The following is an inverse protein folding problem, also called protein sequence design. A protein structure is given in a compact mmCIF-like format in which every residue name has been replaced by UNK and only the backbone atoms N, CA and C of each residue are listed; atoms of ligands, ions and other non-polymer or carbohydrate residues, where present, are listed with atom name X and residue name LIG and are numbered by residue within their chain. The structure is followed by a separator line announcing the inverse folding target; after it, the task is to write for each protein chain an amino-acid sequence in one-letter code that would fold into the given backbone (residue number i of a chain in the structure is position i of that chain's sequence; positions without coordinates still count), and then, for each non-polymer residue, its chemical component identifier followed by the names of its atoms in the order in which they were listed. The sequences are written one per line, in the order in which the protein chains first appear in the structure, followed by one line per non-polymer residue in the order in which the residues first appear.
data_IF_321868520687
#
_entry.id   IF_321868520687
#
_cell.length_a   1.000
_cell.length_b   1.000
_cell.length_c   1.000
_cell.angle_alpha   90.00
_cell.angle_beta   90.00
_cell.angle_gamma   90.00
#
_symmetry.space_group_name_H-M   'P 1'
#
loop_
_entity.id
_entity.type
_entity.pdbx_description
1 polymer ?
#
# COMPACT_ATOMS: atom_id res chain seq x y z
N UNK A 1 17.28 -12.44 6.30
CA UNK A 1 16.11 -11.44 5.52
C UNK A 1 15.48 -12.28 4.91
N UNK A 2 14.11 -11.57 4.85
CA UNK A 2 13.07 -12.76 4.61
C UNK A 2 13.06 -12.87 2.73
N UNK A 3 13.07 -13.62 1.88
CA UNK A 3 13.41 -14.18 0.39
C UNK A 3 12.24 -13.62 0.06
N UNK A 4 12.28 -12.66 -1.42
CA UNK A 4 11.59 -12.38 -1.97
C UNK A 4 10.20 -14.23 -2.44
N UNK A 5 8.81 -13.41 -2.38
CA UNK A 5 8.31 -14.23 -2.48
C UNK A 5 7.23 -13.83 -3.49
N UNK A 6 6.55 -14.88 -4.39
CA UNK A 6 5.58 -14.83 -5.71
C UNK A 6 4.39 -13.75 -5.43
N UNK A 7 4.29 -12.49 -5.56
CA UNK A 7 2.88 -11.62 -5.63
C UNK A 7 1.73 -12.41 -6.03
N UNK A 8 1.06 -12.99 -5.29
CA UNK A 8 -0.20 -13.42 -5.57
C UNK A 8 0.04 -15.02 -6.48
N UNK A 9 -0.90 -15.20 -7.38
CA UNK A 9 -0.02 -16.97 -8.58
C UNK A 9 0.88 -16.05 -9.37
N UNK A 10 1.26 -14.88 -9.45
CA UNK A 10 2.27 -13.69 -10.52
C UNK A 10 3.45 -14.74 -10.80
N UNK A 11 4.00 -14.38 -11.47
CA UNK A 11 5.39 -14.48 -11.64
C UNK A 11 6.40 -13.48 -11.30
N UNK A 12 5.82 -12.30 -10.48
CA UNK A 12 6.46 -10.95 -9.82
C UNK A 12 6.93 -12.09 -8.95
N UNK A 13 8.26 -11.08 -8.39
CA UNK A 13 9.03 -11.64 -7.02
C UNK A 13 9.02 -10.48 -6.19
N UNK A 14 8.31 -10.10 -4.88
CA UNK A 14 8.49 -8.96 -4.57
C UNK A 14 8.70 -9.27 -2.67
N UNK A 15 9.68 -8.39 -2.21
CA UNK A 15 10.12 -8.53 -0.84
C UNK A 15 8.67 -8.40 0.03
N UNK A 16 8.73 -8.84 1.08
CA UNK A 16 7.44 -8.99 2.14
C UNK A 16 7.40 -7.82 2.67
N UNK A 17 7.45 -6.13 2.05
CA UNK A 17 7.00 -5.13 2.52
C UNK A 17 7.57 -4.28 1.58
N UNK A 18 6.98 -3.51 1.11
CA UNK A 18 7.31 -2.22 -0.21
C UNK A 18 7.02 -1.11 0.61
N UNK A 19 6.79 -0.19 -0.14
CA UNK A 19 7.27 1.28 0.49
C UNK A 19 6.27 2.66 -0.51
N UNK A 20 5.17 3.02 0.24
CA UNK A 20 4.63 4.07 -0.70
C UNK A 20 5.05 5.28 -0.48
N UNK A 21 5.18 5.55 -1.77
CA UNK A 21 5.76 6.95 -2.11
C UNK A 21 4.27 8.44 -2.36
N UNK A 22 2.90 8.18 -1.75
CA UNK A 22 1.99 8.75 -2.15
C UNK A 22 2.47 10.22 -1.89
N UNK A 23 2.95 10.73 -0.89
CA UNK A 23 3.30 11.97 -0.76
C UNK A 23 4.14 12.65 -1.78
N UNK A 24 5.50 11.62 -2.19
CA UNK A 24 6.19 12.13 -3.04
C UNK A 24 5.82 13.27 -4.43
N UNK A 25 7.21 13.68 -5.00
CA UNK A 25 6.97 14.66 -5.98
C UNK A 25 6.22 15.79 -5.47
N UNK A 26 6.66 17.07 -5.95
CA UNK A 26 6.07 18.15 -6.15
C UNK A 26 4.70 18.79 -6.68
N UNK A 27 3.63 18.33 -6.09
CA UNK A 27 2.41 18.94 -6.93
C UNK A 27 1.95 20.15 -7.00
N UNK A 28 1.99 20.57 -8.07
CA UNK A 28 1.55 21.51 -9.05
C UNK A 28 -0.51 22.27 -9.45
N UNK A 29 -0.08 23.78 -9.40
CA UNK A 29 -1.42 23.69 -9.53
C UNK A 29 -2.63 23.35 -8.04
N UNK A 30 -3.96 22.91 -8.61
CA UNK A 30 -4.95 22.47 -8.15
C UNK A 30 -4.38 21.40 -6.99
N UNK A 31 -3.67 20.42 -7.42
CA UNK A 31 -2.72 18.77 -6.93
C UNK A 31 -2.28 19.40 -5.26
N UNK A 32 -1.85 20.44 -5.36
CA UNK A 32 -1.08 21.19 -4.72
C UNK A 32 -2.07 20.71 -2.62
N UNK A 33 -3.55 21.10 -3.04
CA UNK A 33 -4.25 21.09 -2.11
C UNK A 33 -5.17 19.76 -2.05
N UNK A 34 -4.92 18.65 -2.60
CA UNK A 34 -5.32 17.14 -2.50
C UNK A 34 -5.35 16.79 -0.83
N UNK A 35 -6.41 16.78 -0.34
CA UNK A 35 -6.70 16.21 1.14
C UNK A 35 -5.65 15.30 1.77
N UNK A 36 -5.10 13.83 0.89
CA UNK A 36 -4.10 13.33 1.53
C UNK A 36 -2.97 14.66 1.82
N UNK A 37 -2.27 14.99 0.80
CA UNK A 37 -1.12 15.76 1.35
C UNK A 37 -1.38 16.78 2.08
N UNK A 38 -2.64 17.76 2.22
CA UNK A 38 -2.89 18.06 3.23
C UNK A 38 -2.92 17.56 4.36
N UNK A 39 -3.58 16.42 4.82
CA UNK A 39 -3.47 15.50 6.27
C UNK A 39 -2.03 14.61 6.46
N UNK A 40 -1.30 14.12 5.75
CA UNK A 40 -0.37 13.81 5.48
C UNK A 40 1.08 14.54 5.33
N UNK A 41 0.84 15.57 5.09
CA UNK A 41 2.00 16.43 4.67
C UNK A 41 2.29 16.36 3.29
N UNK A 42 2.82 17.45 2.61
CA UNK A 42 3.39 17.12 1.21
C UNK A 42 4.92 16.57 0.85
N UNK A 43 5.76 16.95 -0.23
CA UNK A 43 7.04 16.32 -0.73
C UNK A 43 7.66 16.56 0.60
N UNK A 44 8.74 16.61 1.03
CA UNK A 44 9.76 16.38 1.60
C UNK A 44 11.28 17.19 0.73
N UNK A 45 10.77 17.08 -0.68
CA UNK A 45 12.09 17.44 -1.55
C UNK A 45 12.73 16.10 -2.07
N UNK A 46 13.33 16.29 -3.58
CA UNK A 46 14.02 15.47 -3.97
C UNK A 46 14.86 14.26 -2.91
N UNK A 47 15.60 15.36 -2.08
CA UNK A 47 16.95 14.35 -1.63
C UNK A 47 16.42 13.33 -0.33
N UNK A 48 15.07 13.96 -0.04
CA UNK A 48 15.21 13.35 1.19
C UNK A 48 14.18 12.16 0.46
N UNK A 49 13.03 12.12 -0.61
CA UNK A 49 12.45 11.20 -1.02
C UNK A 49 13.61 9.93 -1.86
N UNK A 50 14.78 10.73 -2.41
CA UNK A 50 15.83 9.61 -2.88
C UNK A 50 16.41 9.24 -1.40
N UNK A 51 16.78 9.83 -0.66
CA UNK A 51 17.15 8.95 0.81
C UNK A 51 16.64 7.89 1.08
N UNK A 52 15.11 8.35 1.33
CA UNK A 52 14.34 7.12 1.15
C UNK A 52 13.84 6.12 0.72
N UNK A 53 14.45 6.29 -1.02
CA UNK A 53 14.43 5.10 -1.80
C UNK A 53 15.90 4.15 -1.46
N UNK A 54 16.95 5.23 -1.27
CA UNK A 54 18.14 4.42 -1.15
C UNK A 54 18.27 3.29 0.38
N UNK A 55 17.60 4.22 1.33
CA UNK A 55 17.59 3.12 2.48
C UNK A 55 16.41 1.85 2.55
N UNK A 56 15.59 1.88 1.43
CA UNK A 56 14.80 0.72 0.95
C UNK A 56 15.30 0.11 0.73
N UNK A 57 16.04 -0.03 -0.68
CA UNK A 57 17.03 -0.90 -1.74
C UNK A 57 18.31 -1.44 -0.53
N UNK A 58 18.90 -0.81 0.21
CA UNK A 58 20.10 -1.18 1.47
C UNK A 58 19.37 -2.32 2.35
N UNK A 59 17.81 -2.33 2.53
CA UNK A 59 17.64 -2.95 3.53
C UNK A 59 16.71 -3.91 2.51
N UNK A 60 16.69 -4.22 1.64
CA UNK A 60 16.31 -5.35 0.62
C UNK A 60 14.85 -4.89 0.11
N UNK A 61 14.16 -3.83 0.60
CA UNK A 61 13.00 -3.38 0.44
C UNK A 61 13.05 -2.51 -1.33
N UNK A 62 12.56 -3.06 -2.63
CA UNK A 62 12.88 -2.60 -3.82
C UNK A 62 11.31 -2.82 -4.23
N UNK A 63 10.48 -2.70 -3.49
CA UNK A 63 9.03 -2.23 -4.42
C UNK A 63 8.75 -1.20 -3.78
N UNK A 64 8.06 -0.69 -4.68
CA UNK A 64 7.73 1.01 -4.44
C UNK A 64 6.22 1.14 -5.30
N UNK A 65 4.97 1.59 -3.97
CA UNK A 65 3.78 2.27 -4.63
C UNK A 65 3.61 3.37 -4.50
N UNK A 66 3.74 3.53 -5.99
CA UNK A 66 2.54 4.95 -6.66
C UNK A 66 1.32 5.15 -7.14
N UNK A 67 0.40 5.72 -7.44
CA UNK A 67 -0.40 5.81 -8.22
C UNK A 67 -0.28 7.31 -9.03
N UNK A 68 -1.28 7.14 -10.63
CA UNK A 68 -1.35 8.24 -11.39
C UNK A 68 -2.03 9.64 -11.17
N UNK A 69 -2.82 9.23 -10.39
CA UNK A 69 -3.19 10.39 -9.44
C UNK A 69 -2.40 10.90 -8.20
N UNK A 70 -1.51 10.62 -7.28
CA UNK A 70 -0.62 11.06 -6.51
C UNK A 70 0.10 12.26 -7.19
N UNK A 71 -0.56 13.34 -5.98
CA UNK A 71 0.38 14.87 -6.39
C UNK A 71 -0.14 15.63 -8.04
N UNK A 72 -0.97 14.99 -8.15
CA UNK A 72 -0.99 14.94 -10.31
C UNK A 72 -0.31 14.65 -11.07
N UNK A 73 0.20 13.07 -10.84
CA UNK A 73 1.04 12.58 -11.62
C UNK A 73 2.66 12.83 -11.27
N UNK A 74 2.77 13.88 -10.09
CA UNK A 74 4.35 13.84 -9.78
C UNK A 74 5.08 13.39 -8.95
N UNK A 75 4.60 12.37 -8.19
CA UNK A 75 4.95 11.20 -7.44
C UNK A 75 5.32 10.48 -8.66
N UNK A 76 4.39 9.55 -9.23
CA UNK A 76 5.06 8.90 -10.74
C UNK A 76 6.49 9.66 -11.29
N UNK A 77 6.40 10.20 -11.76
CA UNK A 77 7.56 11.64 -12.20
C UNK A 77 8.78 11.08 -11.66
N UNK A 78 8.47 11.63 -9.91
CA UNK A 78 9.58 11.67 -9.24
C UNK A 78 9.91 10.10 -8.89
N UNK A 79 8.88 9.18 -8.81
CA UNK A 79 9.88 7.83 -8.40
C UNK A 79 10.35 7.31 -9.76
N UNK A 80 10.28 7.51 -10.96
CA UNK A 80 10.55 7.10 -12.26
C UNK A 80 12.01 7.60 -12.62
N UNK A 81 12.08 8.98 -11.64
CA UNK A 81 13.29 9.63 -12.12
C UNK A 81 14.54 9.04 -11.08
N UNK A 82 13.91 8.75 -9.29
CA UNK A 82 14.60 8.07 -8.59
C UNK A 82 14.98 7.03 -8.84
N UNK A 83 14.26 5.81 -9.66
CA UNK A 83 14.56 4.35 -9.97
C UNK A 83 14.69 4.03 -11.51
N UNK A 84 15.57 5.35 -11.67
CA UNK A 84 15.83 5.42 -13.49
C UNK A 84 17.61 4.03 -12.81
N UNK A 85 18.03 2.82 -13.86
CA UNK A 85 19.42 2.18 -14.02
C UNK A 85 19.04 1.66 -12.30
N UNK A 86 18.28 1.53 -11.80
CA UNK A 86 17.96 0.71 -10.15
C UNK A 86 17.07 -0.68 -10.37
N UNK A 87 17.05 -1.52 -9.58
CA UNK A 87 16.49 -2.31 -9.57
C UNK A 87 15.56 -2.67 -8.17
N UNK A 88 14.26 -1.54 -9.52
CA UNK A 88 12.95 -1.13 -8.43
C UNK A 88 12.26 -1.53 -9.46
N UNK A 89 11.51 -2.12 -8.11
CA UNK A 89 10.02 -2.62 -8.89
C UNK A 89 8.78 -1.71 -8.53
N UNK A 90 7.72 -1.17 -9.41
CA UNK A 90 7.01 -0.25 -9.16
C UNK A 90 5.54 -1.37 -9.50
N UNK A 91 5.49 -0.60 -8.44
CA UNK A 91 3.48 -0.64 -8.34
C UNK A 91 2.32 0.73 -8.58
N UNK A 92 1.59 0.80 -9.70
CA UNK A 92 1.08 1.97 -9.95
C UNK A 92 -0.51 1.95 -10.07
N UNK A 93 -1.26 2.68 -9.96
CA UNK A 93 -2.62 2.49 -10.45
C UNK A 93 -3.01 3.63 -11.02
N UNK A 94 -4.05 2.74 -11.61
CA UNK A 94 -4.94 4.08 -12.92
C UNK A 94 -6.08 4.66 -12.37
N UNK A 95 -6.24 5.54 -12.51
CA UNK A 95 -7.93 6.20 -11.46
C UNK A 95 -9.16 5.64 -12.37
N UNK A 96 -10.04 5.80 -11.21
CA UNK A 96 -11.62 5.47 -11.95
C UNK A 96 -11.98 6.95 -11.42
N UNK A 97 -11.85 7.87 -12.58
CA UNK A 97 -12.81 9.12 -12.33
C UNK A 97 -14.26 9.12 -13.03
N UNK A 98 -15.11 9.83 -12.93
CA UNK A 98 -16.78 9.88 -12.88
C UNK A 98 -16.99 9.41 -14.67
N UNK A 99 -15.85 10.03 -15.47
CA UNK A 99 -16.04 9.58 -17.15
C UNK A 99 -15.16 8.71 -17.19
N UNK A 100 -14.07 7.67 -16.30
CA UNK A 100 -13.48 6.85 -16.86
C UNK A 100 -14.10 5.30 -17.41
N UNK A 101 -14.01 4.97 -18.44
CA UNK A 101 -14.47 3.98 -19.51
C UNK A 101 -13.01 2.95 -19.33
N UNK A 102 -13.81 1.57 -19.93
CA UNK A 102 -13.00 0.62 -20.14
C UNK A 102 -11.71 0.98 -21.10
N UNK A 103 -12.35 1.75 -22.13
CA UNK A 103 -11.81 1.92 -23.44
C UNK A 103 -10.68 3.38 -22.77
N UNK A 104 -10.86 3.96 -21.75
CA UNK A 104 -9.63 4.89 -21.60
C UNK A 104 -8.31 4.47 -21.26
N UNK A 105 -8.66 2.72 -20.22
CA UNK A 105 -7.61 2.48 -19.78
C UNK A 105 -5.60 2.06 -20.74
N UNK A 106 -5.87 2.35 -21.77
CA UNK A 106 -4.94 2.18 -22.79
C UNK A 106 -4.24 3.16 -22.71
N UNK A 107 -5.02 4.46 -22.55
CA UNK A 107 -4.50 5.88 -22.34
C UNK A 107 -3.97 6.32 -20.89
N UNK A 108 -4.60 5.83 -20.44
CA UNK A 108 -4.18 5.84 -18.90
C UNK A 108 -3.00 4.58 -18.75
N UNK A 109 -2.80 4.13 -19.30
CA UNK A 109 -1.43 3.49 -18.83
C UNK A 109 -0.39 3.90 -19.60
N UNK A 110 -0.47 4.40 -20.97
CA UNK A 110 0.50 5.07 -21.30
C UNK A 110 1.04 6.67 -20.77
N UNK A 111 0.35 7.14 -20.73
CA UNK A 111 0.75 8.18 -19.51
C UNK A 111 0.73 7.82 -18.41
N UNK A 112 0.65 6.73 -17.21
CA UNK A 112 1.36 6.17 -16.46
C UNK A 112 3.04 6.06 -16.68
N UNK A 113 3.45 5.20 -17.86
CA UNK A 113 4.88 4.81 -18.97
C UNK A 113 5.48 5.90 -18.39
N UNK A 114 4.95 7.04 -19.53
CA UNK A 114 5.28 8.12 -19.81
C UNK A 114 5.69 9.19 -18.79
N UNK A 115 5.40 9.09 -17.72
CA UNK A 115 5.40 10.17 -16.23
C UNK A 115 7.08 8.98 -15.63
N UNK A 116 6.33 7.47 -15.49
CA UNK A 116 7.83 6.99 -14.79
C UNK A 116 8.66 6.55 -15.92
N UNK A 117 8.94 7.09 -16.90
CA UNK A 117 9.90 6.66 -17.80
C UNK A 117 10.42 5.26 -18.17
N UNK A 118 9.13 4.47 -17.88
CA UNK A 118 9.75 2.87 -18.47
C UNK A 118 8.39 2.39 -19.81
N UNK A 119 9.18 1.00 -19.90
CA UNK A 119 8.29 0.47 -21.15
C UNK A 119 7.22 -0.18 -20.49
N UNK A 120 7.68 -0.80 -19.34
CA UNK A 120 6.86 -1.78 -18.61
C UNK A 120 6.24 -1.23 -16.75
N UNK A 121 5.25 -1.73 -16.20
CA UNK A 121 4.94 -1.35 -14.78
C UNK A 121 4.58 -2.91 -14.60
N UNK A 122 5.33 -2.82 -13.23
CA UNK A 122 5.70 -4.13 -12.75
C UNK A 122 4.33 -4.52 -12.20
N UNK A 123 3.77 -3.86 -11.33
CA UNK A 123 2.14 -4.19 -11.04
C UNK A 123 1.29 -2.60 -11.12
N UNK A 124 0.41 -3.26 -12.19
CA UNK A 124 -0.45 -2.61 -12.19
C UNK A 124 -2.12 -2.37 -11.60
N UNK A 125 -2.57 -1.73 -10.75
CA UNK A 125 -3.65 -1.76 -10.71
C UNK A 125 -4.76 -1.05 -10.88
N UNK A 126 -6.13 -1.19 -10.55
CA UNK A 126 -7.18 -0.37 -10.48
C UNK A 126 -7.58 0.19 -9.18
N UNK A 127 -7.37 1.27 -9.13
CA UNK A 127 -7.03 2.36 -7.84
C UNK A 127 -8.56 2.55 -7.28
N UNK A 128 -10.24 2.12 -7.78
CA UNK A 128 -11.31 1.78 -6.70
C UNK A 128 -11.86 1.64 -7.98
N UNK A 129 -13.06 0.13 -7.32
CA UNK A 129 -13.78 -0.06 -8.68
C UNK A 129 -14.83 0.81 -8.89
N UNK A 130 -15.44 1.02 -9.79
CA UNK A 130 -16.39 1.58 -10.27
C UNK A 130 -17.59 1.22 -10.84
N UNK A 131 -19.11 1.42 -10.59
CA UNK A 131 -20.71 1.11 -11.18
C UNK A 131 -20.59 1.23 -12.18
N UNK A 132 -19.90 2.00 -12.97
CA UNK A 132 -19.61 2.71 -14.56
C UNK A 132 -18.88 1.95 -15.28
N UNK A 133 -17.94 1.10 -14.55
CA UNK A 133 -17.37 0.47 -15.64
C UNK A 133 -17.07 -1.32 -15.59
N UNK A 134 -17.51 -1.91 -16.26
CA UNK A 134 -17.95 -3.55 -16.37
C UNK A 134 -16.52 -4.03 -16.12
N UNK A 135 -16.26 -4.52 -14.91
CA UNK A 135 -14.99 -5.21 -14.47
C UNK A 135 -14.54 -6.44 -15.62
N UNK A 136 -15.96 -7.53 -16.30
CA UNK A 136 -14.84 -7.91 -17.52
C UNK A 136 -14.32 -6.95 -18.47
N UNK A 137 -15.22 -6.34 -18.85
CA UNK A 137 -14.68 -5.57 -19.91
C UNK A 137 -12.93 -4.77 -19.78
N UNK A 138 -13.31 -4.27 -18.36
CA UNK A 138 -11.92 -3.45 -17.81
C UNK A 138 -10.75 -5.09 -18.09
N UNK A 139 -10.74 -5.82 -17.67
CA UNK A 139 -10.04 -6.98 -17.61
C UNK A 139 -9.38 -7.26 -18.56
N UNK A 140 -10.30 -7.27 -20.02
CA UNK A 140 -9.90 -7.38 -21.28
C UNK A 140 -8.76 -6.82 -21.47
N UNK A 141 -9.28 -5.52 -21.26
CA UNK A 141 -8.20 -4.26 -21.67
C UNK A 141 -6.44 -4.38 -21.21
N UNK A 142 -6.94 -4.71 -19.79
CA UNK A 142 -5.31 -4.80 -18.72
C UNK A 142 -5.03 -6.24 -19.40
N UNK A 143 -5.73 -7.49 -19.93
CA UNK A 143 -4.81 -8.63 -20.33
C UNK A 143 -4.20 -8.16 -21.65
N UNK A 144 -5.06 -7.63 -22.37
CA UNK A 144 -4.35 -7.06 -23.62
C UNK A 144 -2.73 -6.63 -23.57
N UNK A 145 -2.70 -5.30 -22.30
CA UNK A 145 -1.42 -5.05 -21.49
C UNK A 145 -0.57 -5.76 -20.96
N UNK A 146 -0.89 -7.13 -20.77
CA UNK A 146 0.10 -8.03 -19.91
C UNK A 146 0.75 -8.69 -21.22
N UNK A 147 -0.05 -9.06 -22.05
CA UNK A 147 0.37 -9.74 -23.62
C UNK A 147 1.59 -9.05 -24.43
N UNK A 148 1.12 -7.90 -24.60
CA UNK A 148 2.17 -7.19 -25.10
C UNK A 148 3.10 -6.65 -24.58
N UNK A 149 3.39 -7.41 -22.62
CA UNK A 149 4.82 -6.78 -21.74
C UNK A 149 4.58 -5.27 -21.54
N UNK A 150 3.23 -4.65 -21.52
CA UNK A 150 3.09 -3.36 -20.78
C UNK A 150 3.50 -3.05 -19.11
N UNK A 151 2.22 -4.29 -18.73
CA UNK A 151 2.22 -4.78 -17.49
C UNK A 151 2.77 -5.94 -17.38
N UNK A 152 3.13 -6.58 -15.81
CA UNK A 152 3.97 -7.54 -15.43
C UNK A 152 2.92 -8.62 -14.76
N UNK A 153 1.82 -7.55 -13.88
CA UNK A 153 1.43 -8.35 -12.94
C UNK A 153 0.21 -7.54 -12.98
N UNK A 154 -1.10 -7.66 -12.78
CA UNK A 154 -2.34 -7.21 -12.55
C UNK A 154 -2.53 -7.37 -11.42
N UNK A 155 -3.36 -6.08 -10.71
CA UNK A 155 -4.15 -5.97 -9.54
C UNK A 155 -5.48 -5.04 -9.48
N UNK A 156 -5.81 -5.44 -8.28
CA UNK A 156 -7.33 -4.05 -8.37
C UNK A 156 -6.71 -3.83 -7.22
N UNK A 157 -8.11 -2.72 -6.49
CA UNK A 157 -7.53 -2.34 -5.28
C UNK A 157 -9.04 -1.57 -4.65
N UNK A 158 -9.33 -2.05 -3.41
CA UNK A 158 -10.38 -1.30 -2.90
C UNK A 158 -11.83 -2.16 -3.27
N UNK A 159 -11.30 -3.08 -4.34
CA UNK A 159 -12.71 -4.39 -4.19
C UNK A 159 -13.13 -5.15 -3.27
N UNK A 160 -14.53 -5.32 -3.50
CA UNK A 160 -14.85 -6.56 -2.40
C UNK A 160 -14.80 -7.61 -2.78
N UNK A 161 -14.64 -8.61 -1.94
CA UNK A 161 -14.47 -10.19 -2.49
C UNK A 161 -15.00 -10.34 -3.78
N UNK A 162 -16.78 -10.15 -3.78
CA UNK A 162 -17.34 -10.41 -4.80
C UNK A 162 -16.57 -10.26 -6.59
N UNK A 163 -16.15 -8.60 -6.65
CA UNK A 163 -15.38 -8.09 -7.65
C UNK A 163 -14.62 -8.68 -7.49
N UNK A 164 -13.54 -8.58 -6.45
CA UNK A 164 -12.14 -9.95 -6.64
C UNK A 164 -12.44 -11.18 -7.88
N UNK A 165 -13.56 -11.84 -6.84
CA UNK A 165 -13.94 -13.31 -7.74
C UNK A 165 -14.12 -12.77 -9.26
N UNK A 166 -14.92 -11.65 -10.06
CA UNK A 166 -15.38 -11.20 -10.82
C UNK A 166 -14.41 -10.62 -11.89
N UNK A 167 -13.43 -10.31 -11.70
CA UNK A 167 -12.17 -9.83 -11.98
C UNK A 167 -11.19 -10.93 -12.28
N UNK A 168 -11.00 -11.95 -11.37
CA UNK A 168 -10.14 -13.09 -11.90
C UNK A 168 -11.00 -14.29 -12.73
N UNK A 169 -12.16 -13.99 -12.11
CA UNK A 169 -12.27 -15.00 -13.42
C UNK A 169 -12.03 -14.66 -14.74
N UNK A 170 -12.38 -13.08 -14.90
CA UNK A 170 -12.01 -12.64 -16.56
C UNK A 170 -10.99 -12.92 -16.85
N UNK A 171 -10.05 -12.73 -15.97
CA UNK A 171 -8.30 -12.78 -16.85
C UNK A 171 -8.14 -14.12 -16.13
N UNK A 172 -8.62 -14.66 -16.01
CA UNK A 172 -8.62 -16.95 -15.89
C UNK A 172 -8.85 -17.05 -17.40
N UNK A 173 -9.95 -16.55 -18.18
CA UNK A 173 -9.90 -16.58 -19.44
C UNK A 173 -8.71 -16.38 -20.34
N UNK A 174 -8.07 -15.46 -19.82
CA UNK A 174 -6.54 -15.41 -20.69
C UNK A 174 -5.43 -16.05 -19.89
N UNK A 175 -5.88 -16.85 -19.12
CA UNK A 175 -4.54 -17.66 -18.47
C UNK A 175 -3.29 -15.98 -17.48
N UNK A 176 -4.18 -15.43 -17.03
CA UNK A 176 -3.41 -14.25 -16.43
C UNK A 176 -3.68 -14.34 -15.09
N UNK A 177 -3.29 -14.52 -13.57
CA UNK A 177 -3.79 -14.30 -12.40
C UNK A 177 -3.87 -12.94 -12.27
N UNK A 178 -4.78 -12.84 -11.53
CA UNK A 178 -4.88 -11.83 -10.74
C UNK A 178 -4.02 -11.52 -9.34
N UNK A 179 -3.01 -10.94 -9.17
CA UNK A 179 -2.03 -10.81 -8.31
C UNK A 179 -2.23 -10.21 -7.12
N UNK A 180 -3.09 -9.38 -7.23
CA UNK A 180 -3.39 -8.29 -5.31
C UNK A 180 -4.53 -7.91 -5.44
N UNK A 181 -4.95 -8.02 -4.40
CA UNK A 181 -5.79 -6.41 -4.20
C UNK A 181 -5.40 -5.73 -2.98
N UNK A 182 -5.01 -4.36 -3.36
CA UNK A 182 -5.09 -3.14 -2.54
C UNK A 182 -6.01 -3.12 -1.52
N UNK A 183 -6.39 -3.24 -0.52
CA UNK A 183 -7.05 -2.46 0.56
C UNK A 183 -6.63 -1.80 1.73
N UNK A 184 -7.25 -0.85 2.51
CA UNK A 184 -6.69 -0.62 3.80
C UNK A 184 -6.37 -1.77 4.90
N UNK A 185 -5.76 -1.87 5.73
CA UNK A 185 -5.44 -2.94 6.57
C UNK A 185 -4.43 -2.69 7.99
N UNK A 186 -4.82 -2.79 9.11
CA UNK A 186 -4.07 -2.63 10.29
C UNK A 186 -4.83 -2.93 11.28
N UNK A 187 -4.06 -2.98 12.30
CA UNK A 187 -4.49 -3.07 14.05
C UNK A 187 -5.75 -2.25 14.17
N UNK A 188 -5.89 -1.06 13.40
CA UNK A 188 -6.98 -0.04 13.76
C UNK A 188 -8.48 -0.41 12.77
N UNK A 189 -7.46 -1.05 11.28
CA UNK A 189 -8.88 -1.16 10.35
C UNK A 189 -8.55 -2.83 9.77
N UNK A 190 -9.07 -3.65 10.37
CA UNK A 190 -9.41 -5.04 10.68
C UNK A 190 -10.36 -5.69 9.59
N UNK A 191 -11.24 -4.81 8.93
CA UNK A 191 -12.60 -5.25 8.34
C UNK A 191 -12.28 -6.32 7.22
N UNK A 192 -11.27 -5.66 6.57
CA UNK A 192 -10.51 -7.06 5.60
C UNK A 192 -10.50 -8.99 6.17
N UNK A 193 -10.84 -8.75 7.20
CA UNK A 193 -10.61 -10.08 8.37
C UNK A 193 -12.65 -10.72 8.35
N UNK A 194 -13.38 -9.58 8.39
CA UNK A 194 -14.52 -9.87 8.60
C UNK A 194 -15.55 -9.30 7.48
N UNK A 195 -15.26 -9.11 6.11
CA UNK A 195 -16.23 -8.59 4.73
C UNK A 195 -15.39 -9.54 4.03
N UNK A 196 -15.13 -10.65 4.15
CA UNK A 196 -14.70 -11.66 3.08
C UNK A 196 -13.45 -11.50 1.80
N UNK A 197 -12.74 -10.61 2.18
CA UNK A 197 -11.75 -9.79 1.47
C UNK A 197 -10.58 -10.77 1.61
N UNK A 198 -10.22 -11.30 2.70
CA UNK A 198 -8.96 -12.02 3.07
C UNK A 198 -9.40 -13.77 2.76
N UNK A 199 -10.25 -13.82 2.72
CA UNK A 199 -10.39 -14.88 2.50
C UNK A 199 -10.69 -15.31 1.11
N UNK A 200 -11.46 -14.62 0.01
CA UNK A 200 -11.35 -14.92 -1.11
C UNK A 200 -9.95 -14.31 -1.50
N UNK A 201 -9.27 -13.77 -0.95
CA UNK A 201 -7.34 -13.72 -0.84
C UNK A 201 -7.06 -15.33 -0.86
N UNK A 202 -6.84 -15.78 0.08
CA UNK A 202 -6.48 -17.15 0.30
C UNK A 202 -7.29 -18.43 -0.90
N UNK A 203 -8.53 -18.01 -0.70
CA UNK A 203 -9.15 -18.84 -2.36
C UNK A 203 -8.45 -18.89 -3.31
N UNK A 204 -8.35 -17.65 -3.60
CA UNK A 204 -8.30 -17.16 -4.95
C UNK A 204 -6.69 -17.31 -5.26
N UNK A 205 -5.97 -17.12 -4.32
CA UNK A 205 -4.33 -16.89 -4.06
C UNK A 205 -3.61 -15.88 -4.68
N UNK A 206 -4.48 -14.68 -3.77
CA UNK A 206 -3.86 -12.97 -4.60
C UNK A 206 -3.40 -12.76 -2.62
N UNK A 207 -2.46 -11.98 -3.39
CA UNK A 207 -1.66 -11.32 -2.14
C UNK A 207 -2.91 -10.11 -2.04
N UNK A 208 -3.29 -10.06 -0.14
CA UNK A 208 -3.56 -8.74 -0.16
C UNK A 208 -2.48 -7.74 0.70
N UNK A 209 -2.36 -5.99 -0.22
CA UNK A 209 -1.34 -5.67 -0.36
C UNK A 209 -2.17 -4.42 0.67
N UNK A 210 -1.98 -4.22 2.20
CA UNK A 210 -2.16 -3.58 3.34
C UNK A 210 -1.61 -2.05 3.32
N UNK A 211 -2.49 -0.98 2.55
CA UNK A 211 -2.17 0.15 2.68
C UNK A 211 -2.27 0.74 4.08
N UNK A 212 -2.28 2.17 4.37
CA UNK A 212 -1.79 2.66 6.20
C UNK A 212 -1.77 1.65 7.17
N UNK A 213 -1.25 0.99 6.87
CA UNK A 213 -0.75 -0.33 8.01
C UNK A 213 -0.42 0.60 9.35
N UNK A 214 -0.07 1.57 9.59
CA UNK A 214 -0.07 2.53 10.39
C UNK A 214 -1.05 3.48 11.07
N UNK A 215 -1.97 2.91 10.21
CA UNK A 215 -3.10 4.27 10.66
C UNK A 215 -3.24 5.34 10.64
N UNK A 216 -2.53 5.73 9.62
CA UNK A 216 -2.41 7.04 9.21
C UNK A 216 -1.01 7.88 10.35
N UNK A 217 -0.45 7.13 10.67
CA UNK A 217 0.45 7.21 12.28
C UNK A 217 -0.23 7.09 13.77
N UNK A 218 -1.20 6.73 13.97
CA UNK A 218 -1.48 6.46 14.93
C UNK A 218 -1.24 5.09 16.02
N UNK A 219 -0.50 4.56 14.98
CA UNK A 219 0.06 3.50 15.86
C UNK A 219 1.64 3.57 15.77
N UNK A 220 2.01 4.78 15.94
CA UNK A 220 3.33 5.08 16.09
C UNK A 220 3.80 5.05 17.49
N UNK A 221 2.87 5.48 18.36
CA UNK A 221 3.60 6.09 19.37
C UNK A 221 3.43 7.37 19.53
N UNK A 222 3.86 8.46 18.69
CA UNK A 222 4.23 9.95 18.53
C UNK A 222 2.65 10.69 18.93
N UNK A 223 1.77 10.16 19.15
CA UNK A 223 0.33 10.87 19.47
C UNK A 223 -0.22 9.77 20.48
N UNK A 224 -1.19 11.36 21.63
CA UNK A 224 -1.92 10.41 22.26
C UNK A 224 -2.71 11.39 22.76
N UNK A 225 -3.55 11.46 23.48
CA UNK A 225 -5.17 12.36 23.98
C UNK A 225 -3.93 13.61 24.57
N UNK A 226 -2.79 14.11 25.18
CA UNK A 226 -2.22 15.09 25.02
C UNK A 226 -1.33 15.36 24.18
N UNK A 227 -0.86 14.78 23.54
CA UNK A 227 -0.14 14.99 22.53
C UNK A 227 -0.70 15.13 21.00
N UNK A 228 -1.35 15.85 20.44
CA UNK A 228 -2.07 15.99 19.49
C UNK A 228 -1.29 16.01 18.49
N UNK A 229 -1.89 15.38 17.12
CA UNK A 229 -1.53 15.59 15.37
C UNK A 229 -1.64 17.17 15.28
N UNK A 230 -0.93 17.76 14.51
CA UNK A 230 -0.90 18.70 14.11
C UNK A 230 -1.85 19.10 12.56
N UNK A 231 -1.86 20.51 12.52
CA UNK A 231 -2.69 20.34 10.92
C UNK A 231 -3.80 19.29 10.57
N UNK A 232 -4.35 19.04 9.57
CA UNK A 232 -5.41 18.43 8.88
C UNK A 232 -5.45 17.38 9.67
N UNK A 233 -4.30 16.61 9.93
CA UNK A 233 -4.79 15.06 10.43
C UNK A 233 -4.83 15.21 11.96
N UNK A 234 -5.49 16.40 13.08
CA UNK A 234 -6.07 16.12 14.22
C UNK A 234 -7.40 15.71 13.87
N UNK A 235 -7.91 15.97 12.25
CA UNK A 235 -9.22 16.05 11.81
C UNK A 235 -9.31 14.81 11.24
N UNK A 236 -8.81 13.58 10.93
CA UNK A 236 -9.01 12.14 10.42
C UNK A 236 -9.10 11.30 11.59
N UNK A 237 -10.56 10.08 11.53
CA UNK A 237 -10.94 9.56 12.61
C UNK A 237 -10.44 9.12 13.45
N UNK A 238 -8.71 8.24 13.13
CA UNK A 238 -7.84 8.14 14.41
C UNK A 238 -7.24 8.98 15.49
N UNK A 239 -7.80 10.30 15.19
CA UNK A 239 -7.07 11.44 16.07
C UNK A 239 -7.55 12.10 17.16
N UNK A 240 -9.45 11.62 16.95
CA UNK A 240 -10.29 12.29 17.77
C UNK A 240 -9.76 12.27 19.15
N UNK A 241 -10.08 12.83 20.29
CA UNK A 241 -9.58 12.38 21.28
C UNK A 241 -10.26 11.54 22.18
N UNK A 242 -11.65 10.97 22.23
CA UNK A 242 -12.23 9.46 22.06
C UNK A 242 -11.46 8.40 21.45
N UNK A 243 -10.88 8.80 20.33
CA UNK A 243 -10.51 7.30 19.24
C UNK A 243 -8.93 7.48 20.16
N UNK A 244 -7.93 8.35 20.20
CA UNK A 244 -6.87 8.51 20.72
C UNK A 244 -6.56 7.39 21.83
N UNK A 245 -7.72 8.21 22.91
CA UNK A 245 -7.99 7.70 24.12
C UNK A 245 -8.28 5.69 23.92
N UNK A 246 -8.96 5.35 23.34
CA UNK A 246 -9.08 3.79 22.79
C UNK A 246 -7.71 3.40 22.41
N UNK A 247 -7.35 3.85 21.56
CA UNK A 247 -5.90 4.00 20.90
C UNK A 247 -4.48 3.28 21.98
N UNK A 248 -4.83 4.16 23.31
CA UNK A 248 -3.35 4.13 24.07
C UNK A 248 -2.87 2.88 24.16
N UNK A 249 -4.25 2.09 24.74
CA UNK A 249 -4.24 0.47 25.58
C UNK A 249 -3.40 -0.48 24.51
N UNK A 250 -3.72 -0.27 23.13
CA UNK A 250 -2.67 -0.97 21.80
C UNK A 250 -1.08 -0.65 21.37
N UNK A 251 -0.95 1.08 21.57
CA UNK A 251 0.23 1.25 21.58
C UNK A 251 0.83 1.19 22.83
N UNK A 252 0.91 1.00 23.83
CA UNK A 252 1.45 0.24 25.34
C UNK A 252 1.65 -0.86 24.73
N UNK A 253 0.61 -1.55 24.13
CA UNK A 253 0.69 -3.16 23.89
C UNK A 253 1.87 -3.44 23.14
N UNK A 254 1.61 -2.48 21.54
CA UNK A 254 2.89 -2.40 20.80
C UNK A 254 3.96 -1.96 21.37
N UNK A 255 4.23 -1.32 22.61
CA UNK A 255 5.54 -0.93 23.16
C UNK A 255 6.16 -1.92 24.00
N UNK A 256 4.91 -2.59 24.64
CA UNK A 256 5.87 -3.72 25.55
C UNK A 256 6.36 -5.05 24.97
N UNK A 257 5.61 -4.98 23.56
CA UNK A 257 6.36 -5.86 22.76
C UNK A 257 7.92 -5.77 22.06
N UNK A 258 7.68 -4.34 21.77
CA UNK A 258 8.25 -3.81 20.63
C UNK A 258 10.24 -3.66 22.29
N UNK A 259 9.79 -3.68 22.99
CA UNK A 259 10.97 -3.22 24.08
C UNK A 259 12.32 -4.85 24.06
N UNK A 260 11.35 -6.11 24.16
CA UNK A 260 11.68 -7.37 23.97
C UNK A 260 12.88 -7.48 22.62
N UNK A 261 12.52 -6.90 21.66
CA UNK A 261 12.92 -6.92 20.19
C UNK A 261 14.04 -5.95 20.18
N UNK A 262 13.82 -4.81 21.18
CA UNK A 262 14.74 -3.26 20.66
C UNK A 262 13.73 -2.67 19.20
N UNK A 263 12.67 -2.82 19.36
CA UNK A 263 11.74 -2.54 18.21
C UNK A 263 11.13 -1.31 18.65
N UNK A 264 10.55 -0.06 17.58
CA UNK A 264 9.41 0.94 17.91
C UNK A 264 7.76 -0.02 17.96
N UNK A 265 6.79 0.90 18.32
CA UNK A 265 5.47 0.76 18.00
C UNK A 265 5.50 0.03 16.44
N UNK A 266 5.81 0.90 15.46
CA UNK A 266 5.60 1.21 14.03
C UNK A 266 6.35 -0.21 13.94
N UNK A 267 7.18 -0.30 13.87
CA UNK A 267 7.91 -1.94 13.56
C UNK A 267 6.61 -3.05 14.17
N UNK A 268 6.28 -3.12 15.34
CA UNK A 268 5.87 -4.16 15.89
C UNK A 268 4.40 -3.97 14.79
N UNK A 269 4.04 -3.26 14.70
CA UNK A 269 2.52 -3.11 14.07
C UNK A 269 2.79 -3.32 12.73
N UNK A 270 3.61 -2.71 11.87
CA UNK A 270 4.19 -3.29 10.48
C UNK A 270 4.25 -4.54 10.65
N UNK A 271 5.28 -5.42 11.42
CA UNK A 271 5.24 -6.61 11.59
C UNK A 271 4.40 -7.75 12.03
N UNK A 272 3.14 -7.50 12.66
CA UNK A 272 1.94 -8.12 13.31
C UNK A 272 1.13 -8.05 11.55
N UNK A 273 1.12 -7.70 10.28
CA UNK A 273 1.27 -7.76 9.24
C UNK A 273 1.60 -8.64 8.25
N UNK A 274 3.01 -8.30 8.13
CA UNK A 274 4.16 -9.77 8.04
C UNK A 274 3.90 -10.64 8.46
N UNK A 275 3.54 -11.55 9.78
CA UNK A 275 3.29 -12.59 10.51
C UNK A 275 2.12 -13.36 9.13
N UNK A 276 1.48 -12.75 8.94
CA UNK A 276 0.26 -13.53 7.82
C UNK A 276 1.18 -13.35 6.29
N UNK A 277 0.98 -14.62 5.95
CA UNK A 277 2.17 -15.02 4.07
C UNK A 277 0.88 -14.49 3.34
N UNK A 278 -0.50 -13.42 3.47
CA UNK A 278 -1.06 -13.45 2.48
C UNK A 278 -0.75 -12.06 2.56
N UNK A 279 -0.20 -11.03 3.75
CA UNK A 279 -0.36 -9.71 3.65
C UNK A 279 1.28 -9.20 3.55
N UNK A 280 0.72 -8.07 2.37
CA UNK A 280 2.08 -7.50 2.10
C UNK A 280 1.99 -5.67 2.51
N UNK A 281 2.21 -5.70 3.76
CA UNK A 281 2.16 -3.87 3.82
C UNK A 281 3.34 -3.02 3.29
N UNK A 282 2.18 -1.53 2.78
CA UNK A 282 3.09 -1.03 2.07
C UNK A 282 3.42 0.66 2.73
N UNK A 283 4.01 0.21 4.07
CA UNK A 283 3.87 2.18 4.91
C UNK A 283 4.56 3.21 4.23
N UNK A 284 3.98 4.45 4.09
CA UNK A 284 4.86 5.38 3.64
C UNK A 284 6.15 5.93 4.41
N UNK A 285 6.86 6.46 3.18
CA UNK A 285 8.43 7.19 4.00
C UNK A 285 8.34 8.18 2.86
N UNK A 286 8.72 9.10 4.07
CA UNK A 286 9.26 10.18 3.51
C UNK A 286 10.41 10.60 3.15
N UNK A 287 11.15 10.22 4.11
CA UNK A 287 12.52 9.98 4.20
C UNK A 287 13.63 8.58 4.83
N UNK A 288 14.97 8.55 4.25
CA UNK A 288 15.47 7.53 5.03
C UNK A 288 15.48 7.38 5.99
N UNK A 289 15.42 7.75 7.08
CA UNK A 289 14.92 7.21 8.67
C UNK A 289 13.46 6.67 8.51
N UNK A 290 12.63 7.32 8.20
CA UNK A 290 11.23 6.53 8.13
C UNK A 290 11.26 5.15 7.13
N UNK A 291 12.15 5.21 5.89
CA UNK A 291 12.29 3.95 5.01
C UNK A 291 12.92 2.95 5.88
N UNK A 292 14.10 3.50 6.76
CA UNK A 292 14.55 2.18 7.78
C UNK A 292 14.25 1.59 8.71
N UNK A 293 13.06 2.27 9.63
CA UNK A 293 12.45 2.48 10.27
C UNK A 293 11.01 1.49 9.95
N UNK A 294 10.50 1.33 8.68
CA UNK A 294 9.36 0.82 8.24
C UNK A 294 10.51 -0.81 7.83
N UNK A 295 11.57 -1.02 7.35
CA UNK A 295 11.71 -2.00 6.87
C UNK A 295 12.84 -2.73 7.82
N UNK A 296 13.09 -2.06 9.27
CA UNK A 296 13.45 -2.54 10.56
C UNK A 296 12.31 -3.67 11.11
N UNK A 297 11.03 -3.46 10.35
CA UNK A 297 10.00 -4.68 11.14
C UNK A 297 10.68 -5.79 10.64
N UNK A 298 11.30 -6.46 9.13
CA UNK A 298 11.42 -7.43 8.84
C UNK A 298 12.58 -8.18 9.50
N UNK A 299 13.79 -7.67 10.40
CA UNK A 299 14.43 -8.26 11.10
C UNK A 299 13.88 -9.06 12.30
N UNK A 300 13.05 -8.92 12.57
CA UNK A 300 12.85 -10.16 14.23
C UNK A 300 11.28 -10.76 13.57
N UNK A 301 11.00 -11.51 14.09
CA UNK A 301 9.13 -12.02 14.29
C UNK A 301 8.46 -12.41 15.43
N UNK A 302 7.39 -12.11 15.68
CA UNK A 302 6.12 -11.93 16.83
C UNK A 302 6.08 -13.67 16.55
N UNK A 303 5.86 -14.19 17.79
CA UNK A 303 5.53 -14.76 18.81
C UNK A 303 3.84 -14.95 18.28
N UNK A 304 3.22 -16.49 18.44
CA UNK A 304 2.16 -16.32 17.99
C UNK A 304 1.42 -16.26 19.09
N UNK A 305 1.45 -16.18 20.62
CA UNK A 305 0.98 -15.64 21.73
C UNK A 305 0.93 -13.74 21.43
N UNK A 306 1.99 -13.23 21.24
CA UNK A 306 1.94 -11.75 20.92
C UNK A 306 1.20 -11.65 19.76
N UNK A 307 1.04 -12.02 18.47
CA UNK A 307 0.21 -12.12 17.31
C UNK A 307 -1.34 -11.98 17.65
N UNK A 308 -1.60 -13.33 18.84
CA UNK A 308 -2.96 -13.05 19.62
C UNK A 308 -3.18 -12.01 20.51
N UNK A 309 -2.14 -11.77 21.01
CA UNK A 309 -2.21 -10.64 22.19
C UNK A 309 -2.75 -9.65 21.35
N UNK A 310 -2.36 -9.03 20.19
CA UNK A 310 -2.45 -7.86 19.36
C UNK A 310 -3.76 -7.86 18.32
N UNK A 311 -4.32 -9.31 18.43
CA UNK A 311 -5.38 -9.73 17.63
C UNK A 311 -6.47 -9.12 18.51
N UNK A 312 -6.46 -9.68 19.90
CA UNK A 312 -7.34 -9.62 20.83
C UNK A 312 -7.83 -7.82 21.43
N UNK A 313 -6.60 -7.33 21.42
CA UNK A 313 -6.93 -5.92 21.63
C UNK A 313 -7.11 -4.76 21.39
N UNK A 314 -7.49 -5.25 19.34
CA UNK A 314 -8.05 -5.00 18.55
C UNK A 314 -9.15 -5.35 17.66
N UNK A 315 -9.64 -6.20 18.21
CA UNK A 315 -10.64 -6.82 18.37
C UNK A 315 -12.36 -5.53 17.84
N UNK A 316 -12.27 -4.71 18.54
CA UNK A 316 -13.37 -3.80 18.01
C UNK A 316 -12.66 -3.11 16.83
N UNK A 317 -12.27 -2.98 15.86
CA UNK A 317 -11.47 -2.42 15.09
C UNK A 317 -11.66 -3.49 14.12
N UNK A 318 -12.13 -4.48 13.75
CA UNK A 318 -12.50 -5.79 13.05
C UNK A 318 -13.78 -5.75 12.23
N UNK A 319 -14.80 -4.57 12.90
CA UNK A 319 -15.61 -4.24 12.10
C UNK A 319 -17.20 -4.83 12.75
#
# INVERSE_FOLDING_TARGET
MEYPTALGRSNLRVPRLGLGAMTWGDAKGLARFHPAKTAYGGSHGFEEEKRALEAGLAAGVNLFDTAAMYSGGAAERRLGELARDRDVLIASKYPSSLSFRAEDFPRELEGSLKRLGRTSIDLYQHHFPSNRVSIPQLMEQVADAVETGKVKAVGVSNYSAGQMREAHTALARRGIPLASNQVEYSLLHRQPEANGILDACRELGITLIAYSPLAGGALTGKYSATQRASGLRRFLPNFGRKAMEAIQPVVALLRQIGERYGKTPSQVAIRWLVENPLVLPIPGAKNGIQASENAGALSFSLTLEEVDRLRQATLAWRG
#
